data_IF_644129955239
#
_entry.id   IF_644129955239
#
_cell.length_a   1.000
_cell.length_b   1.000
_cell.length_c   1.000
_cell.angle_alpha   90.00
_cell.angle_beta   90.00
_cell.angle_gamma   90.00
#
_symmetry.space_group_name_H-M   'P 1'
#
loop_
_entity.id
_entity.type
_entity.pdbx_description
1 polymer ?
#
# COMPACT_ATOMS: atom_id res chain seq x y z
N UNK A 1 4.62 -21.59 -11.36
CA UNK A 1 3.84 -20.09 -10.55
C UNK A 1 4.14 -18.93 -10.30
N UNK A 2 3.46 -17.81 -10.98
CA UNK A 2 4.23 -16.77 -10.68
C UNK A 2 3.99 -16.22 -9.44
N UNK A 3 4.99 -15.37 -8.72
CA UNK A 3 4.62 -14.83 -7.38
C UNK A 3 4.11 -14.09 -6.98
N UNK A 4 3.46 -13.91 -6.09
CA UNK A 4 2.68 -12.34 -5.92
C UNK A 4 3.38 -11.33 -5.41
N UNK A 5 3.38 -10.24 -6.21
CA UNK A 5 4.12 -9.16 -5.52
C UNK A 5 3.62 -8.43 -4.80
N UNK A 6 3.94 -7.84 -3.98
CA UNK A 6 3.90 -6.23 -3.09
C UNK A 6 4.31 -5.24 -3.45
N UNK A 7 3.71 -4.50 -3.16
CA UNK A 7 4.66 -3.05 -3.69
C UNK A 7 4.49 -1.97 -2.14
N UNK A 8 5.48 -1.68 -1.61
CA UNK A 8 5.64 -1.12 -0.19
C UNK A 8 5.57 0.24 -0.44
N UNK A 9 4.87 1.36 -0.28
CA UNK A 9 5.14 2.85 -0.50
C UNK A 9 4.81 3.75 0.44
N UNK A 10 5.82 4.33 0.97
CA UNK A 10 6.04 5.24 2.31
C UNK A 10 7.55 5.69 2.05
N UNK A 11 7.59 7.55 2.54
CA UNK A 11 8.39 8.44 2.20
C UNK A 11 9.50 7.87 3.11
N UNK A 12 9.50 6.79 4.39
CA UNK A 12 10.48 6.36 5.30
C UNK A 12 10.73 5.29 4.77
N UNK A 13 12.17 5.45 4.79
CA UNK A 13 12.87 3.86 4.26
C UNK A 13 12.83 3.05 5.48
N UNK A 14 12.77 3.56 6.71
CA UNK A 14 12.44 3.00 7.52
C UNK A 14 11.39 1.87 8.21
N UNK A 15 10.41 2.55 7.74
CA UNK A 15 9.31 1.72 7.64
C UNK A 15 9.09 1.03 6.41
N UNK A 16 9.07 1.37 5.00
CA UNK A 16 9.53 0.47 3.75
C UNK A 16 10.50 -0.71 4.49
N UNK A 17 11.65 -0.89 5.20
CA UNK A 17 12.06 -2.04 5.90
C UNK A 17 11.66 -2.56 6.53
N UNK A 18 10.63 -1.76 7.40
CA UNK A 18 10.06 -2.83 9.06
C UNK A 18 8.77 -3.63 7.98
N UNK A 19 8.12 -3.03 7.03
CA UNK A 19 7.40 -3.83 6.64
C UNK A 19 7.45 -4.73 5.74
N UNK A 20 8.45 -4.58 4.85
CA UNK A 20 9.61 -6.18 4.31
C UNK A 20 9.56 -7.48 5.53
N UNK A 21 10.08 -6.70 6.49
CA UNK A 21 10.68 -7.85 7.37
C UNK A 21 9.19 -8.55 7.87
N UNK A 22 8.40 -7.76 8.21
CA UNK A 22 7.18 -8.33 8.49
C UNK A 22 6.35 -9.49 7.58
N UNK A 23 6.83 -8.77 6.33
CA UNK A 23 6.39 -10.00 5.18
C UNK A 23 7.24 -11.02 4.06
N UNK A 24 8.49 -10.77 5.22
CA UNK A 24 9.87 -11.69 4.40
C UNK A 24 9.17 -13.01 4.93
N UNK A 25 9.49 -14.04 4.10
CA UNK A 25 9.51 -15.47 3.72
C UNK A 25 7.71 -15.89 3.55
N UNK A 26 7.02 -15.33 3.23
CA UNK A 26 5.73 -15.32 3.31
C UNK A 26 5.14 -16.05 1.42
N UNK A 27 6.23 -16.18 1.12
CA UNK A 27 5.71 -16.42 -0.47
C UNK A 27 5.63 -15.00 -1.75
N UNK A 28 5.70 -14.43 -1.17
CA UNK A 28 5.43 -12.67 -1.42
C UNK A 28 7.01 -11.97 -2.17
N UNK A 29 6.63 -11.64 -3.43
CA UNK A 29 7.96 -10.59 -3.73
C UNK A 29 7.84 -8.91 -3.35
N UNK A 30 8.53 -8.69 -2.50
CA UNK A 30 8.71 -7.56 -1.98
C UNK A 30 9.16 -6.28 -3.32
N UNK A 31 8.35 -5.37 -3.20
CA UNK A 31 9.11 -3.95 -3.75
C UNK A 31 8.61 -2.80 -3.13
N UNK A 32 9.85 -2.11 -2.80
CA UNK A 32 9.75 -1.04 -1.97
C UNK A 32 9.96 0.41 -2.47
N UNK A 33 9.30 1.14 -2.17
CA UNK A 33 9.55 2.73 -2.93
C UNK A 33 9.60 3.67 -1.92
N UNK A 34 10.47 5.01 -1.96
CA UNK A 34 10.14 6.05 -0.71
C UNK A 34 10.01 7.01 -1.57
N UNK A 35 9.26 7.01 -2.55
CA UNK A 35 9.15 8.34 -2.98
C UNK A 35 7.91 8.43 -3.97
N UNK A 36 6.75 9.20 -3.27
CA UNK A 36 5.18 9.00 -3.93
C UNK A 36 5.29 9.68 -5.55
N UNK A 37 5.83 10.26 -5.83
CA UNK A 37 5.95 10.77 -7.30
C UNK A 37 6.18 9.74 -8.27
N UNK A 38 7.00 8.54 -7.76
CA UNK A 38 7.45 7.29 -8.55
C UNK A 38 6.31 5.89 -8.87
N UNK A 39 4.98 6.30 -8.03
CA UNK A 39 4.34 5.48 -7.58
C UNK A 39 3.70 4.68 -8.92
N UNK A 40 3.14 5.43 -10.45
CA UNK A 40 2.68 5.35 -11.24
C UNK A 40 4.16 3.79 -11.73
N UNK A 41 5.00 4.75 -11.84
CA UNK A 41 6.05 4.07 -13.27
C UNK A 41 6.30 2.75 -12.49
N UNK A 42 6.39 2.59 -11.03
CA UNK A 42 6.50 1.45 -10.14
C UNK A 42 5.26 0.16 -10.56
N UNK A 43 4.14 0.78 -10.69
CA UNK A 43 3.19 -0.10 -10.86
C UNK A 43 3.14 -0.45 -12.06
N UNK A 44 3.46 0.34 -13.00
CA UNK A 44 3.41 -0.13 -14.83
C UNK A 44 5.35 -1.05 -15.05
N UNK A 45 6.06 -1.34 -14.32
CA UNK A 45 7.01 -1.76 -13.97
C UNK A 45 6.64 -3.25 -13.36
N UNK A 46 6.37 -3.12 -12.22
CA UNK A 46 5.64 -4.71 -11.19
C UNK A 46 4.63 -5.15 -11.26
N UNK A 47 3.98 -4.35 -12.33
CA UNK A 47 2.62 -5.11 -12.21
C UNK A 47 2.36 -6.10 -10.77
N UNK A 48 2.47 -4.84 -9.55
CA UNK A 48 2.21 -5.78 -8.03
C UNK A 48 0.52 -6.45 -7.96
N UNK A 49 0.39 -7.17 -7.45
CA UNK A 49 -1.02 -7.29 -6.81
C UNK A 49 -1.56 -7.25 -5.62
N UNK A 50 -0.98 -6.16 -5.15
CA UNK A 50 -1.63 -5.32 -4.42
C UNK A 50 -0.43 -4.23 -3.65
N UNK A 51 -0.46 -3.03 -3.50
CA UNK A 51 -0.23 -1.90 -3.21
C UNK A 51 -0.67 -1.39 -1.26
N UNK A 52 0.95 -1.27 -0.99
CA UNK A 52 0.71 -1.01 0.40
C UNK A 52 1.32 0.53 0.66
N UNK A 53 0.23 1.38 0.92
CA UNK A 53 0.67 2.74 0.86
C UNK A 53 0.40 3.53 2.01
N UNK A 54 1.36 4.05 2.40
CA UNK A 54 1.14 5.55 3.73
C UNK A 54 0.42 6.74 2.85
N UNK A 55 -0.39 7.50 4.07
CA UNK A 55 -0.96 8.47 3.54
C UNK A 55 -0.10 9.73 3.80
N UNK A 56 0.35 9.89 4.99
CA UNK A 56 1.40 11.28 5.14
C UNK A 56 2.62 11.34 4.58
N UNK A 57 2.68 11.24 3.47
CA UNK A 57 4.07 11.90 2.62
C UNK A 57 4.09 13.40 1.97
N UNK A 58 4.96 13.65 1.52
CA UNK A 58 5.71 15.09 1.30
C UNK A 58 5.00 14.98 -0.33
N UNK A 59 4.60 15.76 -0.68
CA UNK A 59 3.97 16.41 -2.66
C UNK A 59 3.39 15.78 -2.48
N UNK A 60 2.74 14.51 -1.98
CA UNK A 60 1.28 13.20 -2.30
C UNK A 60 1.03 13.02 -1.02
N UNK A 61 0.10 13.21 -0.75
CA UNK A 61 -0.76 12.32 -0.05
C UNK A 61 -1.53 10.69 -0.35
N UNK A 62 -1.75 10.01 0.08
CA UNK A 62 -1.67 8.45 -0.22
C UNK A 62 -3.27 8.48 -0.41
N UNK A 63 -3.88 9.54 -0.03
CA UNK A 63 -5.85 9.50 -0.72
C UNK A 63 -5.80 10.09 -1.34
N UNK A 64 -4.91 10.68 -1.69
CA UNK A 64 -5.03 11.17 -3.47
C UNK A 64 -4.39 10.27 -4.16
N UNK A 65 -3.13 9.74 -3.89
CA UNK A 65 -2.71 8.81 -4.83
C UNK A 65 -3.69 7.42 -5.08
N UNK A 66 -4.29 7.34 -4.18
CA UNK A 66 -5.62 6.15 -3.81
C UNK A 66 -6.40 6.81 -4.60
N UNK A 67 -6.95 7.82 -4.94
CA UNK A 67 -7.90 8.22 -5.73
C UNK A 67 -7.70 8.05 -7.37
N UNK A 68 -6.69 8.99 -7.49
CA UNK A 68 -5.87 8.56 -8.76
C UNK A 68 -5.64 7.36 -9.58
N UNK A 69 -5.21 6.39 -8.45
CA UNK A 69 -5.19 5.16 -9.10
C UNK A 69 -6.26 4.30 -9.34
N UNK A 70 -7.82 5.01 -8.48
CA UNK A 70 -8.53 4.11 -8.28
C UNK A 70 -9.30 4.48 -9.40
N UNK A 71 -8.79 5.80 -10.25
CA UNK A 71 -9.77 6.47 -10.95
C UNK A 71 -9.09 5.67 -12.62
N UNK A 72 -7.85 5.07 -12.17
CA UNK A 72 -6.87 5.59 -13.79
C UNK A 72 -7.41 3.96 -14.21
N UNK A 73 -8.09 3.39 -15.45
CA UNK A 73 -8.33 2.65 -16.73
C UNK A 73 -7.39 1.27 -16.25
N UNK A 74 -6.15 2.20 -15.88
CA UNK A 74 -4.96 0.53 -16.34
C UNK A 74 -4.88 -0.06 -14.60
N UNK A 75 -4.82 1.05 -13.63
CA UNK A 75 -4.13 0.51 -12.49
C UNK A 75 -6.06 0.94 -11.16
N UNK A 76 -6.75 0.77 -12.26
CA UNK A 76 -8.26 0.76 -10.33
C UNK A 76 -8.59 -1.07 -10.44
N UNK A 77 -8.23 -1.75 -11.13
CA UNK A 77 -8.75 -2.86 -10.34
C UNK A 77 -7.31 -3.49 -9.32
N UNK A 78 -6.35 -3.18 -9.34
CA UNK A 78 -5.28 -3.44 -8.30
C UNK A 78 -5.79 -2.82 -6.93
N UNK A 79 -5.63 -3.99 -5.89
CA UNK A 79 -6.44 -3.48 -4.57
C UNK A 79 -5.12 -2.55 -3.68
N UNK A 80 -5.72 -1.64 -3.27
CA UNK A 80 -4.98 -0.80 -2.63
C UNK A 80 -5.38 -0.57 -0.97
N UNK A 81 -4.47 -0.95 -0.17
CA UNK A 81 -4.60 -0.95 1.27
C UNK A 81 -3.87 0.29 1.93
N UNK A 82 -4.27 0.91 2.61
CA UNK A 82 -3.83 2.73 3.61
C UNK A 82 -3.17 1.80 4.66
N UNK A 83 -1.70 1.60 5.24
CA UNK A 83 -0.95 2.14 5.99
C UNK A 83 -0.65 2.70 6.42
N UNK A 84 -1.38 3.41 7.63
CA UNK A 84 -1.03 4.97 8.19
C UNK A 84 -1.04 4.99 9.54
N UNK A 85 -0.55 5.81 10.46
CA UNK A 85 -0.90 6.78 11.71
C UNK A 85 -2.39 7.06 11.94
N UNK A 86 -2.82 7.72 10.81
CA UNK A 86 -4.47 8.26 10.33
C UNK A 86 -5.53 7.36 11.16
N UNK A 87 -5.69 7.07 12.08
CA UNK A 87 -6.98 6.46 12.83
C UNK A 87 -7.68 6.78 13.30
N UNK A 88 -8.35 7.81 13.12
CA UNK A 88 -9.94 8.26 13.08
C UNK A 88 -10.94 7.55 12.33
N UNK A 89 -12.00 7.42 12.96
CA UNK A 89 -12.96 6.95 12.13
C UNK A 89 -13.01 7.89 10.83
N UNK A 90 -13.32 8.94 10.67
CA UNK A 90 -13.10 10.01 9.82
C UNK A 90 -11.92 9.83 8.74
N UNK A 91 -10.97 9.32 9.16
CA UNK A 91 -9.51 9.21 8.43
C UNK A 91 -10.21 7.60 7.54
N UNK A 92 -10.66 6.68 8.51
CA UNK A 92 -10.96 5.23 7.56
C UNK A 92 -12.07 5.52 6.98
N UNK A 93 -12.80 6.44 7.24
CA UNK A 93 -14.64 6.63 6.15
C UNK A 93 -13.55 7.05 4.57
N UNK A 94 -12.71 8.33 5.04
CA UNK A 94 -12.24 9.08 3.85
C UNK A 94 -11.24 8.15 3.14
N UNK A 95 -10.67 7.09 3.55
CA UNK A 95 -9.70 6.47 2.86
C UNK A 95 -10.71 5.72 2.04
N UNK A 96 -11.61 5.11 2.22
CA UNK A 96 -12.94 4.20 1.51
C UNK A 96 -13.57 4.82 0.78
N UNK A 97 -13.79 6.25 0.86
CA UNK A 97 -14.26 7.11 -0.20
C UNK A 97 -13.19 7.43 -1.20
N UNK A 98 -12.26 7.77 -1.02
CA UNK A 98 -10.65 7.24 -2.04
C UNK A 98 -10.88 6.07 -2.95
N UNK A 99 -11.73 4.87 -2.08
CA UNK A 99 -11.64 3.64 -3.03
C UNK A 99 -10.64 2.39 -2.40
N UNK A 100 -10.05 3.02 -1.51
CA UNK A 100 -9.34 1.92 -0.89
C UNK A 100 -9.87 0.74 -0.35
N UNK A 101 -9.05 -0.36 -0.40
CA UNK A 101 -9.70 -2.01 -0.30
C UNK A 101 -9.49 -2.54 0.96
N UNK A 102 -8.33 -1.61 1.64
CA UNK A 102 -8.19 -2.28 3.26
C UNK A 102 -7.63 -0.78 3.90
N UNK A 103 -7.50 -1.47 5.08
CA UNK A 103 -6.92 0.07 6.04
C UNK A 103 -6.21 -0.40 7.32
N UNK A 104 -4.84 -0.22 7.40
CA UNK A 104 -3.98 -0.91 8.85
C UNK A 104 -3.45 0.19 9.05
N UNK A 105 -3.79 0.41 10.27
CA UNK A 105 -2.97 2.03 11.61
C UNK A 105 -1.88 1.29 12.27
N UNK A 106 -0.62 2.26 12.05
CA UNK A 106 -0.02 2.22 12.51
C UNK A 106 0.26 2.34 14.09
N UNK A 107 0.54 1.83 15.05
CA UNK A 107 1.59 0.70 14.76
C UNK A 107 0.72 -0.75 14.32
N UNK A 108 1.40 -1.65 13.69
CA UNK A 108 0.39 -2.72 13.85
C UNK A 108 1.52 -3.86 13.62
N UNK A 109 0.65 -5.13 14.01
CA UNK A 109 1.28 -6.42 14.19
C UNK A 109 1.96 -6.87 13.21
N UNK A 110 2.52 -7.84 12.84
CA UNK A 110 2.90 -8.63 11.83
C UNK A 110 1.91 -9.61 11.18
N UNK A 111 0.69 -9.92 12.46
CA UNK A 111 -0.18 -10.70 11.77
C UNK A 111 -1.33 -10.23 11.19
N UNK A 112 -1.57 -8.58 11.91
CA UNK A 112 -2.21 -7.67 11.17
C UNK A 112 -1.59 -7.26 9.84
N UNK A 113 -1.09 -7.01 9.49
CA UNK A 113 -0.29 -6.32 8.66
C UNK A 113 -0.71 -8.02 7.43
N UNK A 114 -0.42 -9.22 7.63
CA UNK A 114 -0.27 -10.22 6.91
C UNK A 114 -1.71 -10.71 6.14
N UNK A 115 -2.40 -10.53 7.56
CA UNK A 115 -3.96 -10.69 7.27
C UNK A 115 -4.33 -9.64 6.20
N UNK A 116 -4.26 -8.25 6.25
CA UNK A 116 -4.63 -7.47 5.24
C UNK A 116 -4.29 -7.61 3.92
N UNK A 117 -2.54 -8.27 4.18
CA UNK A 117 -2.35 -8.84 2.81
C UNK A 117 -2.80 -9.87 2.03
N UNK A 118 -2.87 -10.77 2.93
CA UNK A 118 -3.11 -12.10 2.26
C UNK A 118 -4.61 -11.91 1.55
N UNK A 119 -5.83 -11.01 2.25
CA UNK A 119 -7.12 -11.13 1.88
C UNK A 119 -6.99 -10.35 0.87
N UNK A 120 -5.87 -10.16 -0.57
CA UNK A 120 -5.84 -9.50 -1.76
C UNK A 120 -4.59 -10.26 -2.38
N UNK A 121 -3.75 -10.57 -1.71
CA UNK A 121 -2.52 -11.22 -2.79
C UNK A 121 -2.49 -12.78 -2.15
#
# INVERSE_FOLDING_TARGET
MLQKKVLIVDDSPAQVKLIEGFLEHEGYRLVGINDPERVEEAIANERPSVILLDVVMPKRNGFQVCRELKNHADYNAIPVILVTSKNTESDRFWGQQQGADGYVTKPFTREELLRAVRRFA
#
